data_IF_309052577246
#
_entry.id   IF_309052577246
#
_cell.length_a   1.000
_cell.length_b   1.000
_cell.length_c   1.000
_cell.angle_alpha   90.00
_cell.angle_beta   90.00
_cell.angle_gamma   90.00
#
_symmetry.space_group_name_H-M   'P 1'
#
loop_
_entity.id
_entity.type
_entity.pdbx_description
1 polymer ?
#
# COMPACT_ATOMS: atom_id res chain seq x y z
N UNK A 1 39.96 -6.68 51.83
CA UNK A 1 41.16 -6.93 51.29
C UNK A 1 41.70 -5.33 50.47
N UNK A 2 43.22 -5.21 50.86
CA UNK A 2 43.72 -3.79 50.12
C UNK A 2 43.20 -3.84 48.46
N UNK A 3 42.92 -2.91 48.06
CA UNK A 3 42.62 -2.43 46.54
C UNK A 3 43.67 -2.27 46.37
N UNK A 4 44.39 -3.11 45.47
CA UNK A 4 45.65 -2.66 44.42
C UNK A 4 45.76 -1.31 44.44
N UNK A 5 46.31 -0.07 44.15
CA UNK A 5 46.41 1.09 42.94
C UNK A 5 47.44 1.07 42.33
N UNK A 6 46.89 1.31 40.81
CA UNK A 6 47.52 1.67 39.84
C UNK A 6 47.77 2.79 39.03
N UNK A 7 49.26 2.70 38.29
CA UNK A 7 48.82 4.19 37.46
C UNK A 7 48.48 3.71 36.09
N UNK A 8 48.15 4.60 35.22
CA UNK A 8 47.66 4.66 34.17
C UNK A 8 48.77 3.84 33.32
N UNK A 9 49.60 3.69 33.01
CA UNK A 9 50.60 3.14 32.49
C UNK A 9 50.43 1.32 32.98
N UNK A 10 50.40 0.91 34.10
CA UNK A 10 49.97 -0.39 34.90
C UNK A 10 48.81 -0.85 34.40
N UNK A 11 47.74 -0.08 34.36
CA UNK A 11 46.00 -0.36 34.49
C UNK A 11 46.40 -0.52 32.61
N UNK A 12 46.37 0.08 31.41
CA UNK A 12 46.86 0.24 30.17
C UNK A 12 47.46 -1.37 30.03
N UNK A 13 48.68 -1.39 30.95
CA UNK A 13 48.86 -2.90 30.46
C UNK A 13 48.51 -4.45 31.11
N UNK A 14 48.01 -3.90 32.21
CA UNK A 14 47.09 -5.39 32.93
C UNK A 14 45.37 -5.65 32.29
N UNK A 15 44.83 -4.35 31.80
CA UNK A 15 43.29 -3.92 30.96
C UNK A 15 43.93 -4.31 29.35
N UNK A 16 44.95 -4.66 28.82
CA UNK A 16 45.36 -4.08 27.34
C UNK A 16 44.34 -3.38 26.83
N UNK A 17 44.13 -2.11 27.30
CA UNK A 17 43.29 -1.03 26.52
C UNK A 17 44.03 0.41 26.15
N UNK A 18 43.80 0.63 25.17
CA UNK A 18 44.58 1.75 24.94
C UNK A 18 44.36 3.15 25.98
N UNK A 19 45.22 3.80 26.03
CA UNK A 19 45.03 4.90 27.02
C UNK A 19 43.93 6.11 26.63
N UNK A 20 43.88 6.08 25.33
CA UNK A 20 42.63 6.80 24.60
C UNK A 20 41.64 6.10 25.45
N UNK A 21 41.25 5.26 24.65
CA UNK A 21 40.11 4.42 24.91
C UNK A 21 39.65 4.42 26.48
N UNK A 22 40.54 4.25 27.50
CA UNK A 22 40.63 4.33 28.66
C UNK A 22 39.69 5.82 29.12
N UNK A 23 40.38 7.03 28.69
CA UNK A 23 39.65 8.08 29.46
C UNK A 23 38.79 8.70 28.07
N UNK A 24 38.03 7.93 27.11
CA UNK A 24 37.08 7.75 26.44
C UNK A 24 35.51 7.24 27.50
N UNK A 25 36.32 5.95 27.59
CA UNK A 25 35.24 5.33 28.73
C UNK A 25 35.39 6.03 30.34
N UNK A 26 35.97 6.98 30.80
CA UNK A 26 35.89 7.97 32.00
C UNK A 26 34.88 8.96 31.25
N UNK A 27 35.24 9.83 30.20
CA UNK A 27 34.36 10.85 29.36
C UNK A 27 32.95 10.16 29.49
N UNK A 28 32.65 8.85 29.06
CA UNK A 28 31.54 8.43 28.81
C UNK A 28 30.55 7.82 29.69
N UNK A 29 30.87 7.84 31.20
CA UNK A 29 30.87 7.15 32.50
C UNK A 29 30.88 6.04 32.45
N UNK A 30 32.11 5.06 31.82
CA UNK A 30 31.84 3.56 31.56
C UNK A 30 32.56 3.39 33.04
N UNK A 31 33.79 4.11 33.49
CA UNK A 31 34.48 3.71 34.61
C UNK A 31 34.47 4.79 36.03
N UNK A 32 34.23 4.54 36.91
CA UNK A 32 34.14 5.48 38.10
C UNK A 32 35.84 6.62 37.88
N UNK A 33 35.24 7.65 38.65
CA UNK A 33 36.46 9.00 38.61
C UNK A 33 37.42 8.05 39.34
N UNK A 34 38.79 8.40 38.66
CA UNK A 34 40.11 7.72 39.54
C UNK A 34 40.42 8.39 40.69
N UNK A 35 41.12 7.91 41.55
CA UNK A 35 41.59 8.33 42.97
C UNK A 35 42.65 9.34 42.60
N UNK A 36 42.39 11.14 42.91
CA UNK A 36 43.40 12.33 42.39
C UNK A 36 44.01 12.17 44.07
N UNK A 37 45.99 12.15 43.22
CA UNK A 37 46.82 11.85 44.50
C UNK A 37 47.64 13.29 44.13
N UNK A 38 47.13 13.89 43.13
CA UNK A 38 48.10 15.55 43.27
C UNK A 38 47.62 16.10 41.31
N UNK A 39 48.14 16.41 41.53
CA UNK A 39 47.13 18.05 39.64
C UNK A 39 47.53 17.12 38.55
N UNK A 40 48.42 15.93 38.70
CA UNK A 40 49.11 15.06 37.56
C UNK A 40 48.79 13.70 37.46
N UNK A 41 48.45 13.54 39.05
CA UNK A 41 48.82 11.92 39.51
C UNK A 41 47.23 11.09 39.70
N UNK A 42 46.48 10.59 39.59
CA UNK A 42 45.82 9.45 39.80
C UNK A 42 46.07 7.96 39.55
N UNK A 43 45.28 7.76 40.52
CA UNK A 43 45.44 6.32 40.93
C UNK A 43 44.16 5.13 40.51
N UNK A 44 44.17 4.49 39.89
CA UNK A 44 43.24 3.34 39.52
C UNK A 44 42.96 2.36 40.85
N UNK A 45 41.77 1.36 40.63
CA UNK A 45 42.12 0.37 41.75
C UNK A 45 41.47 -0.99 40.86
N UNK A 46 41.67 -1.96 41.30
CA UNK A 46 40.92 -3.36 40.92
C UNK A 46 39.94 -2.93 40.37
N UNK A 47 38.76 -2.02 40.82
CA UNK A 47 37.77 -2.13 40.28
C UNK A 47 37.55 -1.02 38.34
N UNK A 48 38.46 -0.81 38.51
CA UNK A 48 38.77 0.05 36.99
C UNK A 48 39.21 -1.32 36.33
N UNK A 49 40.56 -2.44 36.61
CA UNK A 49 40.60 -2.97 35.85
C UNK A 49 39.69 -3.68 36.30
N UNK A 50 38.46 -4.72 36.50
CA UNK A 50 37.45 -5.44 36.05
C UNK A 50 36.57 -4.76 35.05
N UNK A 51 36.31 -3.68 35.31
CA UNK A 51 35.03 -2.71 34.48
C UNK A 51 35.49 -2.86 33.34
N UNK A 52 37.18 -2.03 33.21
CA UNK A 52 37.48 -2.17 31.98
C UNK A 52 37.58 -3.88 30.74
N UNK A 53 37.91 -4.40 31.75
CA UNK A 53 37.74 -6.09 31.25
C UNK A 53 36.40 -6.46 30.64
N UNK A 54 35.55 -6.20 31.25
CA UNK A 54 34.31 -6.35 30.94
C UNK A 54 33.49 -5.41 29.96
N UNK A 55 33.57 -4.21 30.07
CA UNK A 55 33.27 -2.90 28.75
C UNK A 55 33.86 -3.68 27.34
N UNK A 56 35.53 -4.40 27.91
CA UNK A 56 35.90 -5.09 26.72
C UNK A 56 35.00 -6.14 26.03
N UNK A 57 34.83 -7.14 26.85
CA UNK A 57 34.19 -8.26 26.98
C UNK A 57 32.67 -8.27 26.09
N UNK A 58 32.03 -7.06 26.76
CA UNK A 58 30.59 -6.70 26.30
C UNK A 58 30.80 -6.14 24.66
N UNK A 59 31.91 -5.83 24.23
CA UNK A 59 31.83 -4.39 23.27
C UNK A 59 32.77 -5.57 22.11
N UNK A 60 33.61 -6.75 22.37
CA UNK A 60 34.73 -6.93 21.52
C UNK A 60 33.85 -8.59 20.99
N UNK A 61 33.31 -9.21 21.97
CA UNK A 61 32.56 -10.24 21.94
C UNK A 61 31.19 -10.46 21.50
N UNK A 62 30.45 -9.65 22.60
CA UNK A 62 28.77 -9.62 22.51
C UNK A 62 28.73 -8.27 21.13
N UNK A 63 29.74 -7.63 20.95
CA UNK A 63 28.96 -6.83 19.86
C UNK A 63 28.31 -5.32 20.21
N UNK A 64 28.03 -4.86 21.65
CA UNK A 64 27.27 -3.93 21.90
C UNK A 64 27.25 -2.76 21.92
N UNK A 65 26.70 -1.80 21.84
CA UNK A 65 26.91 -0.38 21.67
C UNK A 65 27.34 0.14 23.20
N UNK A 66 28.17 1.05 23.35
CA UNK A 66 28.60 1.76 24.32
C UNK A 66 27.54 2.48 25.20
N UNK A 67 26.49 3.05 25.00
CA UNK A 67 25.11 3.49 25.63
C UNK A 67 24.72 2.07 26.17
N UNK A 68 24.34 1.08 25.36
CA UNK A 68 23.89 -0.15 26.03
C UNK A 68 25.05 -0.67 27.27
N UNK A 69 26.08 -0.64 26.90
CA UNK A 69 26.95 -1.15 27.54
C UNK A 69 26.83 -0.09 29.24
N UNK A 70 26.98 1.00 29.12
CA UNK A 70 26.94 2.08 30.19
C UNK A 70 25.62 1.83 30.70
N UNK A 71 24.28 1.40 30.65
CA UNK A 71 23.08 1.48 30.77
C UNK A 71 23.51 -0.19 31.57
N UNK A 72 23.70 -0.63 31.11
CA UNK A 72 24.05 -2.42 31.84
C UNK A 72 25.15 -2.03 33.37
N UNK A 73 26.33 -1.10 33.40
CA UNK A 73 26.87 -0.73 33.77
C UNK A 73 25.97 -0.26 34.83
N UNK A 74 25.63 0.55 34.89
CA UNK A 74 24.22 1.75 35.80
C UNK A 74 23.36 0.89 36.46
N UNK A 75 22.95 0.19 36.34
CA UNK A 75 21.82 -0.87 36.61
C UNK A 75 22.94 -1.62 37.40
N UNK A 76 23.78 -1.95 37.25
CA UNK A 76 24.94 -2.83 38.63
C UNK A 76 25.93 -2.08 39.22
N UNK A 77 24.89 -1.35 40.55
CA UNK A 77 25.57 -1.35 41.76
C UNK A 77 24.88 -2.19 42.91
N UNK A 78 24.06 -3.14 42.56
CA UNK A 78 23.72 -4.47 43.35
C UNK A 78 23.49 -5.58 42.41
N UNK A 79 23.96 -6.89 43.54
CA UNK A 79 23.92 -8.11 42.75
C UNK A 79 22.97 -9.07 42.35
N UNK A 80 21.77 -8.27 41.29
CA UNK A 80 21.12 -9.05 40.94
C UNK A 80 20.78 -8.45 39.53
N UNK A 81 20.87 -7.24 39.20
CA UNK A 81 20.46 -6.41 37.91
C UNK A 81 21.55 -6.57 37.06
N UNK A 82 23.36 -6.68 37.20
CA UNK A 82 24.25 -6.81 36.54
C UNK A 82 23.72 -8.41 36.02
N UNK A 83 22.64 -9.74 36.49
CA UNK A 83 22.75 -10.83 35.93
C UNK A 83 21.78 -10.40 34.86
N UNK A 84 20.35 -9.34 35.18
CA UNK A 84 19.65 -9.48 34.07
C UNK A 84 20.21 -8.44 32.52
N UNK A 85 20.79 -7.69 33.05
CA UNK A 85 21.86 -6.79 31.92
C UNK A 85 22.74 -7.84 31.26
N UNK A 86 23.17 -8.75 31.69
CA UNK A 86 24.27 -9.14 30.78
C UNK A 86 23.25 -10.71 30.00
N UNK A 87 21.89 -11.12 30.18
CA UNK A 87 20.93 -11.73 29.84
C UNK A 87 20.39 -10.99 28.21
N UNK A 88 19.78 -9.51 28.71
CA UNK A 88 19.43 -9.06 27.76
C UNK A 88 20.73 -8.62 26.66
N UNK A 89 21.70 -8.63 27.17
CA UNK A 89 22.88 -8.46 26.33
C UNK A 89 23.22 -9.73 25.48
N UNK A 90 22.84 -10.82 25.66
CA UNK A 90 22.43 -12.08 24.99
C UNK A 90 21.74 -12.00 24.37
N UNK A 91 20.75 -11.77 24.41
CA UNK A 91 19.44 -11.67 23.45
C UNK A 91 19.85 -10.29 23.10
N UNK A 92 20.42 -9.62 23.06
CA UNK A 92 20.77 -8.32 21.73
C UNK A 92 22.07 -8.90 20.99
N UNK A 93 22.68 -9.54 21.31
CA UNK A 93 23.64 -10.05 20.81
C UNK A 93 23.67 -10.35 19.23
N UNK A 94 24.20 -9.51 18.45
CA UNK A 94 24.06 -9.40 16.84
C UNK A 94 24.85 -10.91 16.43
N UNK A 95 24.19 -11.72 15.20
CA UNK A 95 25.13 -12.68 14.89
C UNK A 95 26.61 -12.40 14.36
N UNK A 96 27.60 -12.90 15.14
CA UNK A 96 28.97 -12.82 14.49
C UNK A 96 29.32 -12.67 13.01
N UNK A 97 29.04 -13.11 12.01
CA UNK A 97 28.70 -12.68 11.01
C UNK A 97 27.91 -11.59 10.25
N UNK A 98 27.29 -10.93 11.09
CA UNK A 98 26.58 -9.98 10.65
C UNK A 98 27.51 -8.60 11.53
N UNK A 99 27.55 -8.81 12.37
CA UNK A 99 28.52 -7.56 13.19
C UNK A 99 29.92 -7.05 12.51
N UNK A 100 30.32 -8.31 11.78
CA UNK A 100 31.66 -7.76 11.09
C UNK A 100 31.61 -7.10 9.70
N UNK A 101 30.83 -6.62 9.51
CA UNK A 101 30.52 -5.39 7.81
C UNK A 101 30.63 -4.09 8.24
N UNK A 102 32.09 -3.38 7.86
CA UNK A 102 32.28 -2.24 8.09
C UNK A 102 30.93 -1.64 7.25
N UNK A 103 30.25 -0.85 7.64
CA UNK A 103 29.00 -0.46 7.01
C UNK A 103 30.12 1.03 6.66
N UNK A 104 29.55 2.08 5.46
CA UNK A 104 30.18 2.90 5.34
C UNK A 104 29.40 3.81 6.17
N UNK A 105 30.26 4.96 6.35
CA UNK A 105 29.60 6.43 7.75
C UNK A 105 27.87 6.68 6.53
N UNK A 106 27.43 6.78 7.06
CA UNK A 106 26.13 7.70 6.27
C UNK A 106 26.20 8.71 6.11
N UNK A 107 26.17 9.34 4.89
CA UNK A 107 26.15 11.43 4.44
C UNK A 107 25.07 11.50 5.20
N UNK A 108 24.96 12.65 5.05
CA UNK A 108 23.80 13.80 5.83
C UNK A 108 22.27 13.54 5.34
N UNK A 109 22.46 13.38 4.20
CA UNK A 109 21.19 13.14 3.04
C UNK A 109 20.39 11.54 3.40
N UNK A 110 21.54 10.40 4.05
CA UNK A 110 20.93 9.26 4.35
C UNK A 110 20.32 9.19 5.81
N UNK A 111 21.14 10.33 6.86
CA UNK A 111 20.56 10.45 7.84
C UNK A 111 19.21 10.95 7.83
N UNK A 112 18.90 11.98 7.04
CA UNK A 112 17.78 12.72 7.36
C UNK A 112 16.34 11.86 6.67
N UNK A 113 16.89 11.16 5.49
CA UNK A 113 15.84 10.84 5.19
C UNK A 113 15.34 9.42 5.72
N UNK A 114 15.94 8.65 5.90
CA UNK A 114 15.65 7.17 7.01
C UNK A 114 15.05 8.36 8.34
N UNK A 115 15.62 9.16 8.89
CA UNK A 115 14.66 9.39 10.01
C UNK A 115 13.15 10.00 9.35
N UNK A 116 13.19 10.77 8.62
CA UNK A 116 11.89 11.58 7.80
C UNK A 116 11.08 10.39 7.45
N UNK A 117 11.67 9.36 6.37
CA UNK A 117 10.32 8.42 6.15
C UNK A 117 10.35 7.08 7.87
N UNK A 118 11.11 7.55 8.40
CA UNK A 118 10.39 6.30 9.47
C UNK A 118 11.52 4.65 9.37
N UNK A 119 12.32 4.69 8.89
CA UNK A 119 13.21 3.51 8.46
C UNK A 119 13.86 3.22 9.63
N UNK A 120 14.21 3.53 10.71
CA UNK A 120 14.82 3.22 12.26
C UNK A 120 13.84 2.41 12.90
N UNK A 121 12.47 3.00 12.20
CA UNK A 121 11.65 2.31 13.33
C UNK A 121 10.67 3.11 14.19
N UNK A 122 9.48 2.95 14.84
CA UNK A 122 9.25 3.62 15.71
C UNK A 122 9.42 4.11 16.67
N UNK A 123 9.19 5.89 17.04
CA UNK A 123 10.07 6.64 18.22
C UNK A 123 11.52 6.64 17.57
N UNK A 124 12.07 6.96 16.51
CA UNK A 124 13.49 6.59 16.59
C UNK A 124 13.51 8.57 16.14
N UNK A 125 14.28 9.15 17.23
CA UNK A 125 14.48 10.19 16.42
C UNK A 125 15.59 11.07 16.58
N UNK A 126 16.77 10.14 16.82
CA UNK A 126 18.29 10.31 16.20
C UNK A 126 18.80 8.74 15.84
N UNK A 127 20.42 9.06 15.13
CA UNK A 127 20.93 8.19 15.13
C UNK A 127 21.97 7.88 15.56
N UNK A 128 22.11 6.55 16.05
CA UNK A 128 23.71 6.54 17.12
C UNK A 128 24.48 6.04 16.23
N UNK A 129 26.09 6.61 16.28
CA UNK A 129 26.79 6.96 15.02
C UNK A 129 27.64 5.80 15.21
N UNK A 130 27.22 4.73 16.11
CA UNK A 130 27.91 3.11 17.00
C UNK A 130 27.37 2.11 16.44
N UNK A 131 26.25 2.05 16.45
CA UNK A 131 25.58 1.37 16.48
C UNK A 131 25.30 0.08 15.23
N UNK A 132 26.07 -0.63 15.00
CA UNK A 132 26.25 -1.68 13.86
C UNK A 132 24.81 -2.11 13.16
N UNK A 133 24.07 -2.13 14.03
CA UNK A 133 22.30 -2.91 13.39
C UNK A 133 21.80 -1.64 12.87
N UNK A 134 21.63 -0.11 13.43
CA UNK A 134 21.40 0.98 12.13
C UNK A 134 22.24 1.09 11.36
N UNK A 135 23.71 0.95 11.55
CA UNK A 135 24.49 1.35 10.49
C UNK A 135 24.14 0.51 9.02
N UNK A 136 23.96 -0.64 9.09
CA UNK A 136 23.37 -1.74 8.11
C UNK A 136 21.82 -1.26 7.34
N UNK A 137 20.86 -0.74 8.46
CA UNK A 137 19.91 -0.30 7.90
C UNK A 137 20.35 1.04 7.09
N UNK A 138 20.62 2.24 7.36
CA UNK A 138 21.51 3.02 6.87
C UNK A 138 22.16 2.92 5.27
N UNK A 139 22.93 1.78 5.15
CA UNK A 139 23.60 0.62 4.41
C UNK A 139 22.58 0.83 3.04
N UNK A 140 21.67 0.02 3.72
CA UNK A 140 20.10 0.16 2.64
C UNK A 140 19.82 1.08 2.09
N UNK A 141 19.20 2.34 2.90
CA UNK A 141 18.74 3.32 2.49
C UNK A 141 19.65 4.27 1.60
N UNK A 142 21.23 4.43 2.08
CA UNK A 142 22.39 4.76 1.10
C UNK A 142 21.97 4.28 -0.59
N UNK A 143 22.20 3.08 -0.47
CA UNK A 143 21.87 2.48 -1.63
C UNK A 143 20.75 2.33 -2.32
N UNK A 144 19.42 2.45 -1.60
CA UNK A 144 18.57 3.16 -2.51
C UNK A 144 18.44 4.21 -2.83
N UNK A 145 19.09 5.38 -2.03
CA UNK A 145 19.31 6.79 -2.20
C UNK A 145 20.39 7.13 -3.51
N UNK A 146 21.38 5.84 -4.01
CA UNK A 146 21.66 5.81 -5.16
C UNK A 146 21.31 5.38 -6.18
N UNK A 147 19.91 4.84 -6.86
CA UNK A 147 18.85 4.53 -7.34
C UNK A 147 18.80 5.74 -8.28
N UNK A 148 18.28 5.89 -9.40
CA UNK A 148 17.91 7.06 -10.52
C UNK A 148 16.20 6.78 -10.11
N UNK A 149 14.99 8.14 -10.30
CA UNK A 149 13.74 8.37 -10.81
C UNK A 149 13.02 7.04 -10.17
N UNK A 150 12.17 6.57 -10.91
CA UNK A 150 11.17 5.62 -10.22
C UNK A 150 11.93 4.53 -9.01
N UNK A 151 12.81 3.88 -10.06
CA UNK A 151 13.89 2.86 -8.91
C UNK A 151 13.98 3.43 -7.63
N UNK A 152 14.46 4.16 -7.55
CA UNK A 152 14.97 5.56 -6.11
C UNK A 152 13.28 5.35 -5.35
N UNK A 153 12.68 5.78 -5.99
CA UNK A 153 11.22 6.27 -5.24
C UNK A 153 10.55 5.12 -5.19
N UNK A 154 10.29 4.05 -5.64
CA UNK A 154 9.84 2.20 -5.57
C UNK A 154 10.28 1.75 -4.30
N UNK A 155 12.27 1.85 -4.59
CA UNK A 155 13.14 1.33 -3.11
C UNK A 155 12.54 1.78 -1.91
N UNK A 156 12.22 3.51 -2.06
CA UNK A 156 12.33 3.79 -0.33
C UNK A 156 11.05 3.35 0.12
N UNK A 157 9.60 3.54 -1.08
CA UNK A 157 8.61 3.07 -0.65
C UNK A 157 8.84 1.61 -0.16
N UNK A 158 9.31 0.64 -0.55
CA UNK A 158 9.10 -0.59 -0.28
C UNK A 158 9.95 -0.71 1.16
N UNK A 159 11.23 -0.10 1.01
CA UNK A 159 12.11 0.17 2.73
C UNK A 159 10.85 0.54 3.74
N UNK A 160 9.86 1.69 3.48
CA UNK A 160 9.32 2.01 4.60
C UNK A 160 8.40 1.13 4.85
N UNK A 161 7.43 0.57 3.80
CA UNK A 161 6.54 -0.46 4.33
C UNK A 161 6.86 -1.94 4.95
N UNK A 162 8.63 -1.92 4.19
CA UNK A 162 9.49 -2.97 5.18
C UNK A 162 9.60 -2.41 7.15
N UNK A 163 10.35 -1.36 6.87
CA UNK A 163 10.14 -1.31 8.51
C UNK A 163 9.27 -0.82 9.06
N UNK A 164 7.71 -0.48 9.01
CA UNK A 164 6.10 -0.56 9.32
C UNK A 164 5.90 -2.34 9.44
N UNK A 165 6.04 -2.83 8.54
CA UNK A 165 5.29 -4.19 9.30
C UNK A 165 6.27 -5.50 9.48
N UNK A 166 7.71 -5.27 9.38
CA UNK A 166 8.82 -5.61 10.21
C UNK A 166 8.75 -5.20 11.98
N UNK A 167 8.72 -4.06 12.28
CA UNK A 167 8.47 -3.56 13.44
C UNK A 167 7.61 -4.56 14.14
N UNK A 168 5.68 -4.52 13.25
CA UNK A 168 4.74 -5.28 13.94
C UNK A 168 5.22 -6.49 14.25
N UNK A 169 5.91 -7.57 13.05
CA UNK A 169 6.57 -8.69 13.43
C UNK A 169 7.55 -8.77 14.81
N UNK A 170 8.41 -8.25 14.69
CA UNK A 170 9.40 -8.30 15.92
C UNK A 170 8.65 -7.96 17.02
N UNK A 171 7.35 -7.15 17.20
CA UNK A 171 6.89 -6.87 18.59
C UNK A 171 5.73 -7.97 18.72
N UNK A 172 5.47 -8.97 17.71
CA UNK A 172 4.83 -10.32 17.98
C UNK A 172 6.09 -11.27 18.39
N UNK A 173 6.98 -11.16 18.08
CA UNK A 173 8.30 -12.41 18.01
C UNK A 173 8.47 -12.05 19.42
N UNK A 174 8.61 -10.54 20.15
CA UNK A 174 9.26 -10.07 21.51
C UNK A 174 7.69 -10.71 22.03
N UNK A 175 6.47 -10.48 22.25
CA UNK A 175 5.60 -11.14 23.11
C UNK A 175 5.91 -12.82 23.04
N UNK A 176 5.93 -13.60 21.91
CA UNK A 176 5.81 -14.75 22.28
C UNK A 176 7.07 -15.63 22.85
N UNK A 177 8.14 -14.55 22.71
CA UNK A 177 9.58 -14.97 23.48
C UNK A 177 8.87 -14.84 25.21
N UNK A 178 8.59 -13.93 25.02
CA UNK A 178 8.46 -13.52 26.85
C UNK A 178 7.23 -14.29 27.47
N UNK A 179 6.56 -14.97 26.92
CA UNK A 179 5.35 -15.48 26.95
C UNK A 179 5.85 -17.35 27.51
N UNK A 180 7.05 -17.78 26.52
CA UNK A 180 7.78 -18.83 26.90
C UNK A 180 8.39 -19.03 27.83
N UNK A 181 9.51 -17.12 28.08
CA UNK A 181 10.00 -16.84 29.02
C UNK A 181 9.25 -17.43 31.01
N UNK A 182 8.04 -16.57 30.78
CA UNK A 182 6.97 -16.17 32.08
C UNK A 182 6.76 -17.85 32.42
N UNK A 183 6.09 -18.54 31.26
CA UNK A 183 5.73 -19.73 31.45
C UNK A 183 6.71 -20.93 32.08
N UNK A 184 7.68 -20.60 31.78
CA UNK A 184 8.72 -21.47 32.08
C UNK A 184 9.26 -21.24 33.16
N UNK A 185 9.12 -19.84 33.35
CA UNK A 185 10.52 -19.33 35.02
C UNK A 185 12.18 -19.52 34.67
N UNK A 186 11.95 -19.81 33.20
CA UNK A 186 13.80 -19.91 32.73
C UNK A 186 14.11 -19.20 31.83
N UNK A 187 15.07 -17.69 31.90
CA UNK A 187 14.89 -17.06 31.37
C UNK A 187 16.18 -17.68 30.57
N UNK A 188 17.47 -17.94 30.85
CA UNK A 188 18.38 -18.64 30.21
C UNK A 188 18.38 -19.52 28.96
N UNK A 189 16.97 -20.45 29.33
CA UNK A 189 16.50 -21.78 28.08
C UNK A 189 15.69 -20.48 27.31
N UNK A 190 15.08 -20.04 27.93
CA UNK A 190 14.63 -18.89 26.88
C UNK A 190 15.09 -18.49 25.73
N UNK A 191 16.55 -17.51 26.12
CA UNK A 191 17.26 -17.03 25.15
C UNK A 191 17.81 -18.06 24.65
N UNK A 192 18.49 -18.65 25.14
CA UNK A 192 19.09 -20.04 24.10
C UNK A 192 18.16 -20.65 23.07
N UNK A 193 17.01 -20.51 23.17
CA UNK A 193 15.84 -21.03 22.39
C UNK A 193 15.88 -20.07 21.29
N UNK A 194 15.82 -18.95 21.44
CA UNK A 194 15.62 -17.46 20.66
C UNK A 194 16.93 -17.27 19.38
N UNK A 195 17.93 -17.81 20.59
CA UNK A 195 19.33 -17.74 19.57
C UNK A 195 19.16 -19.13 18.42
N UNK A 196 18.97 -19.83 18.72
CA UNK A 196 18.99 -21.29 17.71
C UNK A 196 18.01 -21.16 17.01
N UNK A 197 17.01 -20.61 16.74
CA UNK A 197 15.70 -20.19 16.27
C UNK A 197 16.19 -18.93 15.02
N UNK A 198 16.89 -18.20 15.35
CA UNK A 198 16.84 -16.25 14.87
C UNK A 198 17.77 -17.09 13.40
N UNK A 199 18.34 -18.24 12.85
CA UNK A 199 18.90 -18.40 11.67
C UNK A 199 17.78 -18.99 11.02
N UNK A 200 17.00 -19.51 11.28
CA UNK A 200 16.00 -20.16 10.67
C UNK A 200 14.84 -19.28 10.31
N UNK A 201 14.28 -18.27 11.33
CA UNK A 201 13.57 -16.93 10.80
C UNK A 201 13.92 -16.26 10.03
N UNK A 202 15.05 -15.99 9.95
CA UNK A 202 15.78 -15.21 9.24
C UNK A 202 15.34 -15.20 7.77
N UNK A 203 15.99 -16.85 7.10
CA UNK A 203 15.83 -17.60 6.11
C UNK A 203 14.50 -17.51 5.98
N UNK A 204 13.38 -18.01 6.56
CA UNK A 204 11.88 -18.06 5.98
C UNK A 204 11.69 -16.98 5.19
N UNK A 205 12.09 -15.67 6.18
CA UNK A 205 11.46 -14.59 5.88
C UNK A 205 11.74 -14.01 4.62
N UNK A 206 12.94 -14.11 3.93
CA UNK A 206 13.49 -14.10 2.79
C UNK A 206 12.60 -15.09 1.50
N UNK A 207 12.87 -16.44 2.16
CA UNK A 207 12.15 -17.32 1.44
C UNK A 207 10.82 -17.36 1.04
N UNK A 208 9.84 -16.66 1.68
CA UNK A 208 8.82 -16.86 2.13
C UNK A 208 8.22 -15.32 1.36
N UNK A 209 9.17 -14.56 1.49
CA UNK A 209 9.37 -13.04 0.48
C UNK A 209 9.00 -13.16 -1.23
N UNK A 210 10.13 -14.15 -1.39
CA UNK A 210 10.24 -14.67 -2.66
C UNK A 210 9.27 -15.81 -3.41
N UNK A 211 8.88 -15.99 -2.27
CA UNK A 211 7.48 -17.14 -2.55
C UNK A 211 5.92 -16.33 -2.86
N UNK A 212 5.90 -15.60 -2.07
CA UNK A 212 4.74 -14.99 -2.19
C UNK A 212 4.33 -13.75 -3.14
N UNK A 213 5.82 -13.11 -3.88
CA UNK A 213 6.09 -12.23 -4.68
C UNK A 213 5.34 -13.12 -5.97
N UNK A 214 6.48 -14.52 -6.07
CA UNK A 214 5.94 -15.36 -7.36
C UNK A 214 4.58 -15.79 -7.40
N UNK A 215 4.15 -15.65 -6.14
CA UNK A 215 2.71 -16.17 -6.33
C UNK A 215 1.98 -14.82 -6.96
N UNK A 216 2.04 -13.85 -6.59
CA UNK A 216 1.49 -12.49 -6.68
C UNK A 216 1.56 -12.18 -8.52
N UNK A 217 2.87 -12.55 -8.86
CA UNK A 217 2.76 -12.40 -10.02
C UNK A 217 2.24 -13.74 -11.08
N UNK A 218 2.03 -14.52 -10.47
CA UNK A 218 2.04 -15.65 -11.28
C UNK A 218 -0.28 -15.63 -11.21
N UNK A 219 -0.37 -14.62 -10.23
CA UNK A 219 -1.94 -14.59 -9.53
C UNK A 219 -1.92 -13.35 -10.90
N UNK A 220 -2.00 -12.70 -11.01
CA UNK A 220 -2.08 -11.24 -11.83
C UNK A 220 -1.61 -11.67 -13.03
N UNK A 221 -0.76 -12.76 -13.94
CA UNK A 221 -0.93 -13.38 -15.22
C UNK A 221 -1.95 -14.07 -15.26
N UNK A 222 -2.85 -14.97 -14.38
CA UNK A 222 -3.92 -15.52 -15.02
C UNK A 222 -5.12 -14.98 -14.60
N UNK A 223 -5.06 -13.59 -13.79
CA UNK A 223 -6.44 -12.47 -14.11
C UNK A 223 -6.03 -11.93 -15.09
N UNK A 224 -5.09 -11.62 -16.03
CA UNK A 224 -4.83 -11.01 -17.33
C UNK A 224 -5.95 -11.73 -17.98
N UNK A 225 -5.29 -13.11 -18.37
CA UNK A 225 -6.08 -14.16 -19.47
C UNK A 225 -7.27 -14.53 -19.13
N UNK A 226 -8.36 -13.85 -17.58
CA UNK A 226 -9.15 -14.15 -17.79
C UNK A 226 -9.96 -12.94 -17.97
N UNK A 227 -9.33 -11.88 -17.96
CA UNK A 227 -9.85 -10.45 -17.75
C UNK A 227 -10.84 -9.81 -19.19
N UNK A 228 -10.76 -10.47 -20.34
CA UNK A 228 -11.59 -10.37 -21.23
C UNK A 228 -12.83 -10.35 -21.26
N UNK A 229 -13.32 -11.64 -20.71
CA UNK A 229 -14.63 -12.41 -19.88
C UNK A 229 -14.94 -11.62 -19.03
N UNK A 230 -14.05 -10.83 -17.82
CA UNK A 230 -14.62 -10.66 -16.25
C UNK A 230 -15.05 -8.98 -16.80
N UNK A 231 -14.09 -8.24 -17.78
CA UNK A 231 -14.92 -7.13 -18.37
C UNK A 231 -16.27 -6.70 -19.11
N UNK A 232 -16.26 -8.37 -19.73
CA UNK A 232 -17.47 -8.41 -20.19
C UNK A 232 -18.46 -8.23 -19.65
N UNK A 233 -18.20 -9.22 -18.39
CA UNK A 233 -19.16 -9.23 -16.81
C UNK A 233 -19.54 -8.04 -16.44
N UNK A 234 -18.54 -6.72 -16.38
CA UNK A 234 -18.42 -5.39 -15.49
C UNK A 234 -20.11 -4.99 -16.43
N UNK A 235 -20.63 -4.93 -17.49
CA UNK A 235 -21.28 -4.15 -18.36
C UNK A 235 -22.75 -3.87 -17.33
N UNK A 236 -23.00 -2.57 -17.65
CA UNK A 236 -24.02 -2.30 -16.60
C UNK A 236 -25.42 -3.20 -17.04
N UNK A 237 -26.57 -3.54 -16.39
CA UNK A 237 -27.20 -4.38 -16.56
C UNK A 237 -28.72 -3.40 -16.81
N UNK A 238 -29.37 -3.75 -17.73
CA UNK A 238 -30.35 -3.00 -18.04
C UNK A 238 -31.39 -2.64 -17.16
N UNK A 239 -32.26 -1.36 -16.92
CA UNK A 239 -33.44 -1.25 -16.38
C UNK A 239 -34.69 -2.14 -17.07
N UNK A 240 -35.86 -2.95 -16.42
CA UNK A 240 -36.69 -3.73 -16.96
C UNK A 240 -37.60 -2.49 -17.99
N UNK A 241 -38.44 -2.92 -18.51
CA UNK A 241 -39.74 -2.10 -19.52
C UNK A 241 -40.29 -1.52 -18.40
N UNK A 242 -41.10 -2.18 -17.61
CA UNK A 242 -41.86 -1.39 -16.65
C UNK A 242 -40.70 -0.43 -15.66
N UNK A 243 -40.09 -0.74 -15.25
CA UNK A 243 -39.22 0.09 -14.76
C UNK A 243 -38.84 1.60 -15.40
N UNK A 244 -38.44 1.19 -16.60
CA UNK A 244 -38.78 2.66 -17.45
C UNK A 244 -39.75 3.39 -17.67
N UNK A 245 -40.98 2.34 -18.26
CA UNK A 245 -42.22 3.11 -18.00
C UNK A 245 -42.35 4.37 -17.12
N UNK A 246 -42.32 3.35 -15.79
CA UNK A 246 -42.56 4.42 -14.46
C UNK A 246 -41.73 5.36 -14.30
N UNK A 247 -40.72 5.46 -15.19
CA UNK A 247 -39.64 7.08 -15.23
C UNK A 247 -39.94 7.45 -16.17
N UNK A 248 -41.22 7.50 -16.46
CA UNK A 248 -41.50 8.24 -18.15
C UNK A 248 -40.62 8.06 -19.30
N UNK A 249 -39.40 6.88 -19.69
CA UNK A 249 -38.81 7.44 -20.23
C UNK A 249 -39.12 7.11 -22.03
N UNK A 250 -40.18 6.28 -22.59
CA UNK A 250 -40.11 6.18 -23.40
C UNK A 250 -40.84 7.45 -23.89
N UNK A 251 -41.28 8.17 -23.43
CA UNK A 251 -42.53 9.10 -23.79
C UNK A 251 -40.87 10.08 -23.74
N UNK A 252 -40.19 10.64 -22.96
CA UNK A 252 -38.81 11.33 -22.91
C UNK A 252 -38.09 10.62 -24.44
N UNK A 253 -37.86 9.68 -24.44
CA UNK A 253 -37.12 9.57 -25.72
C UNK A 253 -37.38 9.48 -26.99
N UNK A 254 -38.71 9.30 -27.19
CA UNK A 254 -39.63 9.43 -28.22
C UNK A 254 -39.77 11.24 -28.44
N UNK A 255 -40.04 12.07 -27.86
CA UNK A 255 -39.75 13.72 -27.37
C UNK A 255 -38.52 14.09 -28.08
N UNK A 256 -37.24 13.53 -27.49
CA UNK A 256 -35.96 13.84 -27.82
C UNK A 256 -35.74 13.91 -29.51
N UNK A 257 -36.06 11.81 -30.04
CA UNK A 257 -35.70 11.72 -31.29
C UNK A 257 -36.47 12.62 -32.28
N UNK A 258 -38.00 12.47 -32.09
CA UNK A 258 -38.55 13.70 -32.67
C UNK A 258 -37.87 15.11 -33.19
N UNK A 259 -37.24 15.57 -32.03
CA UNK A 259 -36.84 16.93 -32.33
C UNK A 259 -35.39 16.92 -32.97
N UNK A 260 -34.38 15.76 -32.59
CA UNK A 260 -33.38 15.67 -33.51
C UNK A 260 -33.72 15.33 -34.81
N UNK A 261 -34.62 14.61 -34.98
CA UNK A 261 -35.03 14.60 -36.39
C UNK A 261 -35.30 15.71 -36.85
N UNK A 262 -35.55 16.51 -36.50
CA UNK A 262 -36.05 17.74 -36.80
C UNK A 262 -35.16 18.86 -37.14
N UNK A 263 -33.57 18.51 -36.55
CA UNK A 263 -32.61 19.30 -36.81
C UNK A 263 -31.87 20.09 -35.22
N UNK A 264 -32.45 19.43 -34.38
CA UNK A 264 -32.37 20.26 -32.60
C UNK A 264 -31.25 19.22 -31.91
N UNK A 265 -29.60 20.01 -32.07
CA UNK A 265 -28.68 19.95 -31.88
C UNK A 265 -29.19 19.61 -30.42
N UNK A 266 -29.30 19.98 -29.76
CA UNK A 266 -29.27 20.11 -27.95
C UNK A 266 -30.09 18.50 -27.74
N UNK A 267 -31.20 18.79 -28.72
CA UNK A 267 -32.05 17.33 -28.35
C UNK A 267 -31.17 16.42 -28.72
N UNK A 268 -30.50 16.17 -29.92
CA UNK A 268 -29.64 14.86 -30.38
C UNK A 268 -28.09 15.12 -29.68
N UNK A 269 -27.87 15.58 -29.07
CA UNK A 269 -27.15 15.16 -28.04
C UNK A 269 -27.67 14.79 -26.80
N UNK A 270 -28.49 15.24 -26.08
CA UNK A 270 -29.45 14.84 -25.17
C UNK A 270 -29.62 13.37 -24.96
N UNK A 271 -30.15 12.89 -26.32
CA UNK A 271 -30.76 11.79 -26.76
C UNK A 271 -29.49 10.56 -26.91
N UNK A 272 -28.52 11.02 -27.04
CA UNK A 272 -26.80 10.12 -27.36
C UNK A 272 -26.46 10.07 -25.66
N UNK A 273 -26.86 10.89 -24.70
CA UNK A 273 -26.37 10.44 -23.69
C UNK A 273 -27.45 9.80 -22.82
N UNK A 274 -28.65 10.03 -23.06
CA UNK A 274 -29.78 9.20 -23.11
C UNK A 274 -29.49 7.77 -23.10
N UNK A 275 -29.33 7.50 -24.39
CA UNK A 275 -28.77 5.82 -25.11
C UNK A 275 -28.01 5.52 -24.57
N UNK A 276 -26.85 6.70 -24.13
CA UNK A 276 -25.51 5.69 -23.82
C UNK A 276 -25.59 5.15 -22.01
N UNK A 277 -26.26 6.08 -21.59
CA UNK A 277 -26.51 5.45 -20.07
C UNK A 277 -27.67 4.27 -19.68
N UNK A 278 -28.47 4.32 -20.84
CA UNK A 278 -29.57 3.20 -20.40
C UNK A 278 -29.30 2.11 -21.87
N UNK A 279 -29.48 1.99 -23.24
CA UNK A 279 -29.34 1.51 -24.22
C UNK A 279 -28.26 1.69 -25.12
N UNK A 280 -26.79 1.79 -24.90
CA UNK A 280 -25.57 1.64 -25.72
C UNK A 280 -25.67 1.22 -26.97
N UNK A 281 -26.17 0.07 -27.29
CA UNK A 281 -26.78 -0.69 -28.42
C UNK A 281 -27.34 0.06 -29.73
N UNK A 282 -28.19 0.67 -28.94
CA UNK A 282 -29.39 1.62 -29.91
C UNK A 282 -28.66 2.70 -30.75
N UNK A 283 -26.95 3.33 -30.23
CA UNK A 283 -26.42 4.31 -30.66
C UNK A 283 -26.23 4.36 -32.14
N UNK A 284 -25.47 2.74 -32.43
CA UNK A 284 -25.08 2.42 -33.97
C UNK A 284 -26.74 3.06 -34.74
N UNK A 285 -27.79 2.77 -34.60
CA UNK A 285 -29.00 2.49 -34.88
C UNK A 285 -29.31 3.92 -35.39
N UNK A 286 -28.88 5.18 -34.52
CA UNK A 286 -28.79 6.69 -34.68
C UNK A 286 -28.72 7.03 -36.65
N UNK A 287 -30.01 7.84 -37.16
CA UNK A 287 -29.88 8.36 -38.33
C UNK A 287 -28.99 9.21 -39.12
N UNK A 288 -28.82 9.18 -39.97
CA UNK A 288 -27.54 9.85 -40.41
C UNK A 288 -27.55 11.42 -40.17
N UNK A 289 -28.94 11.91 -40.31
CA UNK A 289 -29.20 13.59 -40.04
C UNK A 289 -28.59 13.47 -38.67
N UNK A 290 -29.33 12.84 -37.78
CA UNK A 290 -28.56 13.19 -35.98
C UNK A 290 -27.35 12.88 -35.75
N UNK A 291 -26.56 12.29 -36.61
CA UNK A 291 -25.25 11.59 -36.56
C UNK A 291 -24.66 13.28 -36.61
N UNK A 292 -25.65 13.73 -37.88
CA UNK A 292 -24.48 15.46 -38.17
C UNK A 292 -25.00 16.48 -37.06
N UNK A 293 -25.43 16.18 -36.59
CA UNK A 293 -26.01 17.52 -34.94
C UNK A 293 -25.27 17.22 -33.87
N UNK A 294 -24.50 16.19 -33.74
CA UNK A 294 -23.88 15.91 -32.75
C UNK A 294 -22.29 16.52 -32.29
N UNK A 295 -22.01 17.05 -30.98
CA UNK A 295 -20.90 17.80 -30.52
C UNK A 295 -19.83 16.68 -30.03
N UNK A 296 -18.95 17.10 -29.90
CA UNK A 296 -17.80 16.05 -29.95
C UNK A 296 -17.75 15.04 -28.92
N UNK A 297 -18.22 15.61 -27.55
CA UNK A 297 -18.59 14.86 -26.55
C UNK A 297 -20.11 13.64 -27.18
N UNK A 298 -20.88 14.00 -27.36
CA UNK A 298 -21.71 13.04 -28.09
C UNK A 298 -21.39 11.95 -28.87
N UNK A 299 -20.67 12.88 -30.44
CA UNK A 299 -19.66 11.36 -31.06
C UNK A 299 -18.67 10.56 -30.65
N UNK A 300 -17.77 10.83 -29.62
CA UNK A 300 -17.21 10.00 -28.90
C UNK A 300 -18.54 8.81 -28.37
N UNK A 301 -19.21 9.07 -27.46
CA UNK A 301 -20.35 7.89 -26.56
C UNK A 301 -20.63 7.25 -27.97
N UNK A 302 -20.86 7.94 -28.87
CA UNK A 302 -21.35 6.92 -30.53
C UNK A 302 -20.32 5.90 -31.57
N UNK A 303 -19.35 6.93 -30.92
CA UNK A 303 -17.80 5.72 -31.40
C UNK A 303 -17.57 4.76 -31.12
N UNK A 304 -17.57 4.79 -29.49
CA UNK A 304 -17.66 3.45 -28.32
C UNK A 304 -18.22 2.36 -28.64
N UNK A 305 -19.51 2.33 -29.29
CA UNK A 305 -20.45 1.45 -29.78
C UNK A 305 -20.00 0.71 -31.33
N UNK A 306 -18.66 1.58 -32.24
CA UNK A 306 -18.52 1.79 -33.43
C UNK A 306 -16.92 0.76 -33.30
N UNK A 307 -16.53 1.07 -32.42
CA UNK A 307 -15.10 -0.18 -32.58
C UNK A 307 -13.89 0.98 -32.03
N UNK A 308 -12.71 0.63 -31.59
CA UNK A 308 -11.75 1.21 -30.80
C UNK A 308 -11.28 2.08 -32.07
N UNK A 309 -11.07 2.08 -33.50
CA UNK A 309 -10.27 2.84 -34.19
C UNK A 309 -11.53 4.55 -34.29
N UNK A 310 -12.74 4.30 -34.28
CA UNK A 310 -13.57 5.34 -34.33
C UNK A 310 -13.53 6.01 -32.98
N UNK A 311 -13.49 5.27 -31.68
CA UNK A 311 -13.27 6.08 -30.78
C UNK A 311 -11.94 6.72 -30.34
N UNK A 312 -10.64 6.25 -30.75
CA UNK A 312 -10.02 6.93 -30.82
C UNK A 312 -10.19 8.13 -31.42
N UNK A 313 -10.19 8.60 -32.53
CA UNK A 313 -10.21 9.67 -33.52
C UNK A 313 -11.43 10.52 -33.03
N UNK A 314 -12.26 9.83 -32.19
CA UNK A 314 -13.33 10.53 -31.26
C UNK A 314 -12.53 11.24 -30.35
N UNK A 315 -11.69 10.72 -29.34
CA UNK A 315 -11.35 10.87 -28.39
C UNK A 315 -10.30 12.69 -28.54
N UNK A 316 -9.77 11.74 -29.60
CA UNK A 316 -8.66 13.16 -30.44
C UNK A 316 -9.33 14.53 -30.33
N UNK A 317 -10.18 14.52 -30.73
CA UNK A 317 -11.06 15.87 -31.38
C UNK A 317 -11.88 15.99 -30.07
N UNK A 318 -12.60 15.38 -29.02
CA UNK A 318 -12.76 15.70 -27.66
C UNK A 318 -11.83 16.39 -26.98
N UNK A 319 -10.33 16.25 -26.53
CA UNK A 319 -9.63 17.00 -25.81
C UNK A 319 -10.02 17.21 -24.64
N UNK A 320 -9.35 16.27 -23.61
CA UNK A 320 -9.61 16.50 -21.76
C UNK A 320 -11.01 15.97 -21.34
N UNK A 321 -11.81 14.88 -22.54
CA UNK A 321 -12.95 14.59 -21.87
C UNK A 321 -12.94 13.58 -20.94
N UNK A 322 -12.99 13.30 -19.48
CA UNK A 322 -12.23 12.51 -18.41
C UNK A 322 -13.14 11.11 -18.70
N UNK A 323 -14.30 11.21 -19.18
CA UNK A 323 -15.30 9.77 -19.68
C UNK A 323 -14.65 9.17 -20.84
N UNK A 324 -14.78 9.94 -22.09
CA UNK A 324 -14.18 9.77 -22.63
C UNK A 324 -12.39 9.00 -23.00
N UNK A 325 -11.66 9.21 -22.08
CA UNK A 325 -10.57 8.59 -21.23
C UNK A 325 -10.52 7.54 -20.73
N UNK A 326 -11.66 7.33 -19.98
CA UNK A 326 -11.71 5.81 -19.34
C UNK A 326 -12.51 4.71 -20.69
N UNK A 327 -13.17 5.55 -21.33
CA UNK A 327 -14.38 4.45 -22.50
C UNK A 327 -12.68 4.14 -23.41
N UNK A 328 -11.79 5.35 -23.78
CA UNK A 328 -10.76 4.66 -24.92
C UNK A 328 -10.34 4.04 -23.51
N UNK A 329 -9.50 3.78 -22.80
CA UNK A 329 -8.74 2.89 -22.09
C UNK A 329 -9.49 1.65 -21.68
N UNK A 330 -10.77 1.23 -21.52
CA UNK A 330 -11.42 0.26 -21.14
C UNK A 330 -11.21 -0.73 -23.06
N UNK A 331 -11.49 -0.04 -24.24
CA UNK A 331 -11.51 -0.55 -25.24
C UNK A 331 -9.84 -0.76 -25.35
N UNK A 332 -9.18 0.12 -25.31
CA UNK A 332 -7.49 -0.44 -25.37
C UNK A 332 -7.18 -1.95 -24.46
N UNK A 333 -7.92 -1.65 -23.62
CA UNK A 333 -7.65 -2.65 -22.37
C UNK A 333 -8.42 -3.86 -22.92
N UNK A 334 -9.87 -4.12 -23.57
CA UNK A 334 -10.10 -5.00 -24.32
C UNK A 334 -9.27 -5.57 -25.42
N UNK A 335 -8.64 -4.69 -26.32
CA UNK A 335 -8.12 -5.12 -27.43
C UNK A 335 -6.41 -5.83 -26.71
N UNK A 336 -5.77 -4.97 -26.14
CA UNK A 336 -5.05 -5.22 -25.45
C UNK A 336 -4.69 -7.04 -24.97
N UNK A 337 -5.66 -7.41 -24.22
CA UNK A 337 -6.02 -8.89 -23.81
C UNK A 337 -6.45 -9.90 -24.99
N UNK A 338 -6.66 -9.31 -26.23
CA UNK A 338 -7.09 -10.44 -27.39
C UNK A 338 -5.93 -10.53 -28.32
N UNK A 339 -4.86 -9.44 -28.13
CA UNK A 339 -3.53 -9.32 -29.36
C UNK A 339 -2.64 -10.21 -28.73
N UNK A 340 -1.78 -10.28 -30.20
CA UNK A 340 -0.85 -11.27 -30.04
C UNK A 340 0.53 -10.66 -29.07
N UNK A 341 0.45 -9.62 -28.55
CA UNK A 341 1.24 -8.84 -28.23
C UNK A 341 1.78 -9.03 -26.72
N UNK A 342 2.72 -8.60 -25.84
CA UNK A 342 2.95 -8.38 -24.41
C UNK A 342 2.14 -7.79 -24.07
N UNK A 343 1.45 -8.47 -23.21
CA UNK A 343 -0.24 -8.17 -22.35
C UNK A 343 -0.17 -6.97 -21.59
N UNK A 344 1.35 -7.24 -21.06
CA UNK A 344 1.71 -6.20 -19.68
C UNK A 344 2.13 -4.44 -20.89
N UNK A 345 3.00 -4.81 -21.41
CA UNK A 345 3.17 -3.54 -22.80
C UNK A 345 2.07 -3.03 -22.89
N UNK A 346 0.79 -3.90 -23.59
CA UNK A 346 -0.31 -3.49 -24.36
C UNK A 346 -1.30 -2.76 -23.11
N UNK A 347 -1.66 -3.50 -22.09
CA UNK A 347 -2.91 -3.34 -21.08
C UNK A 347 -1.91 -1.60 -20.10
N UNK A 348 -0.37 -1.64 -20.03
CA UNK A 348 0.02 -0.63 -18.59
C UNK A 348 -0.55 0.55 -19.14
N UNK A 349 -0.98 0.84 -20.53
CA UNK A 349 -0.84 2.33 -21.24
C UNK A 349 -2.19 2.59 -21.09
N UNK A 350 -2.86 2.06 -21.08
CA UNK A 350 -4.73 1.70 -21.27
C UNK A 350 -5.33 1.86 -19.94
N UNK A 351 -4.60 1.09 -18.49
CA UNK A 351 -4.60 1.08 -17.04
C UNK A 351 -4.03 2.25 -17.15
N UNK A 352 -2.64 2.79 -17.05
CA UNK A 352 -2.28 4.30 -16.91
C UNK A 352 -3.67 5.42 -17.58
N UNK A 353 -3.77 5.27 -18.44
CA UNK A 353 -5.22 6.37 -18.74
C UNK A 353 -6.29 6.79 -18.19
N UNK A 354 -7.03 4.90 -18.07
CA UNK A 354 -7.55 5.12 -16.93
C UNK A 354 -7.41 5.45 -15.38
N UNK A 355 -6.67 5.29 -15.34
CA UNK A 355 -6.25 5.56 -13.81
C UNK A 355 -5.82 7.40 -13.58
N UNK A 356 -5.62 8.06 -14.73
CA UNK A 356 -5.13 9.95 -14.93
C UNK A 356 -6.29 10.23 -15.22
N UNK A 357 -7.42 9.78 -15.60
CA UNK A 357 -8.61 10.60 -15.77
C UNK A 357 -9.04 11.01 -14.36
N UNK A 358 -10.03 11.78 -14.61
CA UNK A 358 -10.31 12.65 -13.52
C UNK A 358 -11.82 12.92 -13.50
N UNK A 359 -12.90 11.99 -13.49
CA UNK A 359 -14.36 12.43 -13.62
C UNK A 359 -14.82 13.20 -13.01
N UNK A 360 -14.28 13.43 -11.47
CA UNK A 360 -14.91 14.51 -10.51
C UNK A 360 -14.48 16.20 -11.16
N UNK A 361 -13.99 15.96 -12.20
CA UNK A 361 -13.50 17.62 -12.70
C UNK A 361 -14.47 18.13 -13.46
N UNK A 362 -15.45 17.26 -14.12
CA UNK A 362 -16.44 17.28 -15.42
C UNK A 362 -17.59 18.44 -14.83
N UNK A 363 -17.77 18.85 -15.20
CA UNK A 363 -19.04 19.98 -14.83
C UNK A 363 -20.48 19.17 -15.49
N UNK A 364 -20.24 18.37 -15.62
CA UNK A 364 -21.58 17.72 -16.17
C UNK A 364 -21.86 16.54 -14.95
N UNK A 365 -22.81 16.27 -14.22
CA UNK A 365 -22.99 15.56 -12.82
C UNK A 365 -23.11 14.02 -13.32
N UNK A 366 -24.11 13.76 -14.77
CA UNK A 366 -24.00 12.52 -15.95
C UNK A 366 -22.84 12.04 -16.36
N UNK A 367 -21.72 12.60 -16.60
CA UNK A 367 -20.59 12.07 -17.15
C UNK A 367 -20.09 11.88 -16.13
N UNK A 368 -19.41 13.13 -15.45
CA UNK A 368 -18.67 12.48 -14.16
C UNK A 368 -19.39 11.05 -13.16
N UNK A 369 -20.21 11.11 -13.30
CA UNK A 369 -21.24 9.99 -12.32
C UNK A 369 -20.76 8.64 -13.19
N UNK A 370 -21.52 8.54 -14.59
CA UNK A 370 -20.77 7.47 -15.68
C UNK A 370 -18.73 7.03 -15.27
N UNK A 371 -18.33 8.35 -15.46
CA UNK A 371 -16.69 8.09 -15.52
C UNK A 371 -16.39 7.51 -14.10
N UNK A 372 -16.99 7.56 -12.89
CA UNK A 372 -16.59 6.69 -11.61
C UNK A 372 -17.43 5.22 -11.74
N UNK A 373 -18.49 5.72 -12.31
CA UNK A 373 -19.15 4.34 -12.15
C UNK A 373 -18.43 3.00 -13.50
N UNK A 374 -18.20 3.67 -14.61
CA UNK A 374 -17.26 2.75 -15.47
C UNK A 374 -15.95 2.58 -15.22
N UNK A 375 -15.21 3.28 -14.65
CA UNK A 375 -14.07 3.08 -13.76
C UNK A 375 -13.93 2.48 -12.54
N UNK A 376 -15.31 2.40 -11.78
CA UNK A 376 -15.17 1.27 -10.63
C UNK A 376 -15.09 -0.01 -11.38
N UNK A 377 -16.30 -0.19 -11.93
CA UNK A 377 -16.41 -1.58 -12.85
C UNK A 377 -15.57 -2.11 -13.59
N UNK A 378 -14.74 -1.35 -14.26
CA UNK A 378 -13.33 -1.99 -15.34
C UNK A 378 -12.35 -2.82 -13.55
N UNK A 379 -12.13 -1.67 -12.68
CA UNK A 379 -10.85 -1.46 -11.72
C UNK A 379 -11.45 -3.07 -10.97
N UNK A 380 -12.78 -2.82 -10.84
CA UNK A 380 -13.52 -4.42 -9.72
C UNK A 380 -13.11 -5.47 -10.29
N UNK A 381 -12.87 -5.58 -11.63
CA UNK A 381 -12.44 -6.90 -12.22
C UNK A 381 -10.76 -7.46 -12.13
N UNK A 382 -10.16 -6.36 -11.77
CA UNK A 382 -8.46 -6.28 -11.82
C UNK A 382 -8.00 -7.04 -10.57
N UNK A 383 -6.96 -7.84 -11.16
CA UNK A 383 -5.74 -8.25 -9.73
C UNK A 383 -6.41 -7.12 -8.52
N UNK A 384 -6.21 -8.49 -7.20
CA UNK A 384 -6.21 -7.81 -6.05
C UNK A 384 -4.24 -6.75 -6.08
N UNK A 385 -3.33 -7.62 -6.58
CA UNK A 385 -2.17 -7.08 -6.45
C UNK A 385 -1.85 -5.65 -6.90
N UNK A 386 -3.22 -5.54 -7.86
CA UNK A 386 -2.90 -3.88 -8.51
C UNK A 386 -3.51 -3.16 -7.40
N UNK A 387 -3.85 -3.15 -6.46
CA UNK A 387 -4.30 -2.64 -5.16
C UNK A 387 -5.56 -1.85 -5.53
N UNK A 388 -6.52 -2.61 -5.69
CA UNK A 388 -7.81 -2.03 -6.65
C UNK A 388 -9.15 -2.28 -5.86
N UNK A 389 -9.29 -2.88 -5.24
CA UNK A 389 -10.34 -2.99 -4.51
C UNK A 389 -11.17 -2.04 -3.40
N UNK A 390 -10.20 -1.38 -2.94
CA UNK A 390 -10.63 0.02 -2.54
C UNK A 390 -10.74 1.51 -3.10
N UNK A 391 -9.68 1.35 -4.80
CA UNK A 391 -10.48 2.29 -5.43
C UNK A 391 -11.27 1.97 -6.38
N UNK A 392 -12.00 0.42 -6.86
CA UNK A 392 -13.11 0.37 -7.36
C UNK A 392 -14.64 0.77 -5.92
N UNK A 393 -14.00 0.25 -5.32
CA UNK A 393 -15.27 0.62 -3.97
C UNK A 393 -15.36 2.43 -4.08
N UNK A 394 -14.57 3.12 -3.98
CA UNK A 394 -14.31 4.64 -3.96
C UNK A 394 -14.69 5.31 -4.80
N UNK A 395 -14.47 4.31 -6.03
CA UNK A 395 -15.38 5.34 -7.54
C UNK A 395 -16.45 4.98 -7.73
N UNK A 396 -17.09 3.53 -6.92
CA UNK A 396 -18.49 3.31 -7.11
C UNK A 396 -19.26 4.46 -5.90
N UNK A 397 -18.24 4.44 -4.62
CA UNK A 397 -19.05 5.05 -4.00
C UNK A 397 -18.99 7.14 -4.33
N UNK A 398 -18.04 7.44 -5.11
CA UNK A 398 -17.89 8.49 -5.49
C UNK A 398 -19.02 8.85 -6.59
N UNK A 399 -19.72 7.27 -7.28
CA UNK A 399 -20.89 8.01 -8.43
C UNK A 399 -21.76 8.17 -7.90
N UNK A 400 -21.89 7.46 -6.79
CA UNK A 400 -23.60 7.62 -6.06
C UNK A 400 -23.34 8.95 -5.20
N UNK A 401 -22.38 9.65 -4.25
CA UNK A 401 -22.09 11.32 -4.01
C UNK A 401 -22.53 12.14 -4.87
N UNK A 402 -22.29 11.54 -6.61
CA UNK A 402 -22.20 12.85 -7.42
C UNK A 402 -23.72 12.66 -7.65
N UNK A 403 -24.64 11.51 -8.04
CA UNK A 403 -25.98 11.34 -8.26
C UNK A 403 -26.61 12.01 -7.07
N UNK A 404 -25.92 11.84 -5.66
CA UNK A 404 -26.84 12.71 -4.34
C UNK A 404 -26.29 14.03 -4.81
N UNK A 405 -25.67 14.53 -4.80
CA UNK A 405 -25.42 16.15 -5.13
C UNK A 405 -26.38 16.96 -6.04
N UNK A 406 -26.32 16.33 -6.77
CA UNK A 406 -27.27 17.04 -7.94
C UNK A 406 -28.17 16.43 -8.24
N UNK A 407 -29.18 16.37 -7.32
CA UNK A 407 -31.08 16.40 -7.74
C UNK A 407 -31.25 17.04 -8.72
N UNK A 408 -32.33 16.24 -9.93
CA UNK A 408 -32.68 16.87 -11.22
C UNK A 408 -32.02 17.44 -12.23
N UNK A 409 -30.27 17.28 -11.77
CA UNK A 409 -29.66 17.51 -12.88
C UNK A 409 -29.59 16.41 -13.73
N UNK A 410 -29.55 15.09 -13.53
CA UNK A 410 -29.44 14.13 -13.89
C UNK A 410 -30.70 13.06 -14.21
N UNK A 411 -31.44 12.74 -15.42
CA UNK A 411 -32.34 12.21 -15.40
C UNK A 411 -32.61 11.10 -15.23
N UNK A 412 -34.21 10.79 -14.65
CA UNK A 412 -34.13 9.75 -13.33
C UNK A 412 -34.14 8.79 -13.98
N UNK A 413 -33.86 8.08 -15.14
CA UNK A 413 -33.51 6.89 -15.40
C UNK A 413 -32.36 6.57 -15.80
N UNK A 414 -31.28 7.54 -15.70
CA UNK A 414 -30.05 7.35 -16.14
C UNK A 414 -29.34 7.67 -14.44
N UNK A 415 -30.29 8.04 -14.04
CA UNK A 415 -29.57 8.50 -12.35
C UNK A 415 -29.95 6.67 -11.61
N UNK A 416 -31.04 6.31 -11.73
CA UNK A 416 -31.52 4.70 -11.70
C UNK A 416 -30.59 3.90 -11.58
N UNK A 417 -30.26 3.78 -13.02
CA UNK A 417 -29.61 2.61 -13.32
C UNK A 417 -28.04 2.55 -13.21
N UNK A 418 -27.24 4.22 -13.12
CA UNK A 418 -26.33 4.41 -12.63
C UNK A 418 -25.85 3.69 -10.90
N UNK A 419 -27.22 4.31 -10.48
CA UNK A 419 -27.68 3.66 -9.00
C UNK A 419 -27.32 2.68 -8.60
N UNK A 420 -27.91 1.57 -9.16
CA UNK A 420 -28.33 0.42 -9.46
C UNK A 420 -26.71 -0.53 -9.44
N UNK A 421 -26.55 -0.12 -10.59
CA UNK A 421 -25.31 -0.59 -10.72
C UNK A 421 -23.91 -0.38 -10.20
N UNK A 422 -24.02 0.75 -9.87
CA UNK A 422 -23.23 1.06 -8.49
C UNK A 422 -23.02 0.29 -7.26
N UNK A 423 -24.43 -0.21 -6.83
CA UNK A 423 -24.41 -0.64 -5.46
C UNK A 423 -24.72 -1.98 -6.02
N UNK A 424 -24.79 -2.61 -7.00
CA UNK A 424 -24.82 -4.14 -7.13
C UNK A 424 -23.14 -4.13 -7.13
N UNK A 425 -22.29 -3.63 -7.46
CA UNK A 425 -20.62 -3.50 -8.01
C UNK A 425 -20.28 -3.74 -6.49
N UNK A 426 -20.62 -2.84 -5.50
CA UNK A 426 -20.44 -2.72 -4.30
C UNK A 426 -21.00 -3.59 -3.20
N UNK A 427 -21.88 -4.13 -3.29
CA UNK A 427 -22.38 -5.68 -3.31
C UNK A 427 -21.38 -6.32 -2.91
N UNK A 428 -20.97 -6.64 -4.29
CA UNK A 428 -19.86 -7.66 -4.72
C UNK A 428 -18.54 -7.61 -4.28
N UNK A 429 -18.29 -6.49 -4.23
CA UNK A 429 -16.97 -5.85 -3.84
C UNK A 429 -16.85 -6.76 -2.23
N UNK A 430 -18.20 -5.98 -1.20
CA UNK A 430 -17.99 -6.15 0.38
C UNK A 430 -18.02 -7.27 0.14
N UNK A 431 -19.09 -8.57 -0.40
CA UNK A 431 -19.02 -10.02 -0.01
C UNK A 431 -17.66 -10.23 -0.23
N UNK A 432 -17.21 -10.16 -1.19
CA UNK A 432 -15.43 -10.74 -1.44
C UNK A 432 -14.72 -10.73 -0.33
N UNK A 433 -15.15 -9.38 0.41
CA UNK A 433 -14.35 -9.36 1.82
C UNK A 433 -14.63 -9.61 3.15
N UNK A 434 -16.13 -10.41 2.93
CA UNK A 434 -16.70 -10.70 4.39
C UNK A 434 -17.50 -9.86 4.71
N UNK A 435 -17.60 -8.69 4.71
CA UNK A 435 -18.26 -7.54 4.86
C UNK A 435 -20.07 -7.69 4.31
N UNK A 436 -20.70 -8.79 4.78
CA UNK A 436 -21.66 -9.28 4.71
C UNK A 436 -23.12 -8.00 4.76
N UNK A 437 -23.05 -7.71 5.57
CA UNK A 437 -24.02 -6.62 6.46
C UNK A 437 -24.22 -5.37 5.48
N UNK A 438 -23.08 -4.83 5.59
CA UNK A 438 -22.83 -3.64 4.19
C UNK A 438 -23.57 -4.13 2.95
N UNK A 439 -23.02 -5.26 2.34
CA UNK A 439 -23.74 -5.48 1.40
C UNK A 439 -25.18 -5.76 1.25
N UNK A 440 -25.28 -6.41 2.02
CA UNK A 440 -26.64 -6.84 2.16
C UNK A 440 -27.53 -5.18 1.86
N UNK A 441 -27.03 -3.83 2.92
CA UNK A 441 -28.16 -3.04 2.45
C UNK A 441 -27.96 -2.31 1.05
N UNK A 442 -26.61 -2.55 0.27
CA UNK A 442 -26.13 -2.25 -1.40
C UNK A 442 -27.09 -2.94 -1.75
N UNK A 443 -27.44 -4.35 -1.83
CA UNK A 443 -28.21 -5.02 -2.38
C UNK A 443 -29.74 -4.36 -2.33
N UNK A 444 -30.51 -4.73 -1.14
CA UNK A 444 -31.72 -3.98 -0.99
C UNK A 444 -31.99 -2.66 -1.50
N UNK A 445 -30.96 -1.32 -1.47
CA UNK A 445 -31.06 -0.50 -2.29
C UNK A 445 -30.94 -0.76 -3.89
N UNK A 446 -30.25 -1.70 -4.58
CA UNK A 446 -30.06 -1.32 -5.80
C UNK A 446 -31.47 -2.44 -6.23
N UNK A 447 -31.72 -3.32 -5.91
CA UNK A 447 -33.51 -4.03 -5.80
C UNK A 447 -34.83 -3.08 -5.88
N UNK A 448 -34.56 -2.24 -4.89
CA UNK A 448 -35.26 -1.29 -5.14
C UNK A 448 -35.72 -0.04 -6.14
N UNK A 449 -34.59 -0.20 -7.55
CA UNK A 449 -34.46 0.66 -8.43
C UNK A 449 -35.26 -0.50 -9.42
N UNK A 450 -35.22 -1.84 -9.53
CA UNK A 450 -36.01 -2.14 -10.54
C UNK A 450 -36.29 -3.60 -9.94
N UNK A 451 -37.30 -4.26 -9.49
CA UNK A 451 -37.37 -4.71 -8.40
C UNK A 451 -38.12 -6.38 -8.55
N UNK A 452 -38.47 -6.02 -10.10
CA UNK A 452 -38.63 -7.23 -10.81
C UNK A 452 -37.92 -7.27 -12.42
N UNK A 453 -36.82 -6.72 -12.11
CA UNK A 453 -35.91 -6.84 -13.17
C UNK A 453 -34.57 -7.80 -13.23
N UNK A 454 -34.03 -7.22 -14.12
CA UNK A 454 -32.61 -8.18 -14.48
C UNK A 454 -31.58 -7.33 -12.96
N UNK A 455 -31.41 -5.91 -12.32
CA UNK A 455 -31.10 -5.87 -11.01
C UNK A 455 -31.53 -6.63 -10.13
N UNK A 456 -32.72 -6.90 -9.83
CA UNK A 456 -33.31 -7.52 -8.89
C UNK A 456 -32.98 -9.05 -8.88
N UNK A 457 -32.57 -9.75 -10.25
CA UNK A 457 -32.44 -10.89 -10.56
C UNK A 457 -30.74 -11.32 -10.36
N UNK A 458 -30.05 -10.30 -10.45
CA UNK A 458 -28.82 -10.01 -9.99
C UNK A 458 -28.86 -9.65 -8.64
N UNK A 459 -29.31 -9.11 -7.55
CA UNK A 459 -29.24 -9.07 -6.78
C UNK A 459 -29.28 -10.75 -5.55
N UNK A 460 -30.45 -11.14 -6.15
CA UNK A 460 -30.87 -12.24 -5.70
C UNK A 460 -29.39 -13.44 -5.95
N UNK A 461 -29.32 -13.39 -7.06
CA UNK A 461 -27.77 -14.47 -7.18
C UNK A 461 -26.86 -14.17 -6.41
N UNK A 462 -26.85 -12.79 -6.00
CA UNK A 462 -25.61 -12.54 -4.97
C UNK A 462 -25.88 -12.76 -3.55
N UNK A 463 -26.85 -12.62 -3.12
CA UNK A 463 -27.38 -12.39 -1.60
C UNK A 463 -27.03 -14.34 -1.43
N UNK A 464 -26.47 -13.74 0.01
CA UNK A 464 -26.49 -15.04 0.83
C UNK A 464 -27.42 -16.13 0.63
N UNK A 465 -26.81 -17.27 0.41
CA UNK A 465 -28.55 -18.28 0.79
C UNK A 465 -28.47 -18.38 2.36
N UNK A 466 -29.78 -18.31 2.42
CA UNK A 466 -29.76 -18.99 4.29
C UNK A 466 -29.32 -20.12 4.80
N UNK A 467 -28.47 -20.38 5.43
CA UNK A 467 -27.88 -22.03 5.80
C UNK A 467 -28.85 -22.67 6.04
#
# INVERSE_FOLDING_TARGET
MARRRMRMAELVRESNVPRETIHFYLREGLLPPPEKAGRTLAYYDDAHLERLRFVRHLRDEKYLPIPVIRSILNAGLSGSRSRDALTLADVLSIDPAIGRMEAPTPDDETLRVALELGLLGPGVDRVEPKDPTQARVLAAVAEALSLDGDARELTLEDLRVCARELSRLVDAEAAAFFDVVLRRGDLPTGVQALRSGRSAVARYLTAYRDWMLRRIVEGLLEAIERAPKDIDKTRSLPLSPRALARLEEPARVAALDERARQGDAAAANDLVWHLFALRPSELGKLPPKVKGELRPRAELLVAHVSGLRALGAAAERTGGFPLGEILLGEAELGAALVGEGGVLESAVPALSRLERATPELDADPLASALGHLRRGQITSVLPAALGRGERAKADLERALAVLGAAPGRVPAAARASIEGNARLCLARLLLERGDSEAAEQHLARARAVDPEGPLAAACDRLAPRPS
#
